data_IF_419571295658
#
_entry.id   IF_419571295658
#
_cell.length_a   1.000
_cell.length_b   1.000
_cell.length_c   1.000
_cell.angle_alpha   90.00
_cell.angle_beta   90.00
_cell.angle_gamma   90.00
#
_symmetry.space_group_name_H-M   'P 1'
#
loop_
_entity.id
_entity.type
_entity.pdbx_description
1 polymer ?
#
# COMPACT_ATOMS: atom_id res chain seq x y z
N UNK A 1 -9.98 12.76 20.01
CA UNK A 1 -10.84 11.86 19.39
C UNK A 1 -10.81 12.31 17.33
N UNK A 2 -11.11 11.41 17.37
CA UNK A 2 -10.89 11.54 15.48
C UNK A 2 -10.13 10.38 14.87
N UNK A 3 -10.48 9.02 14.75
CA UNK A 3 -10.92 8.07 14.31
C UNK A 3 -10.79 8.50 12.32
N UNK A 4 -10.18 7.14 11.26
CA UNK A 4 -10.53 6.37 10.18
C UNK A 4 -9.87 7.66 9.06
N UNK A 5 -8.70 7.74 8.36
CA UNK A 5 -8.10 8.15 6.98
C UNK A 5 -7.16 6.51 6.76
N UNK A 6 -7.95 5.57 6.95
CA UNK A 6 -7.39 4.35 6.25
C UNK A 6 -8.31 4.22 4.82
N UNK A 7 -8.24 5.28 3.83
CA UNK A 7 -9.03 5.03 2.70
C UNK A 7 -9.38 3.46 2.62
N UNK A 8 -10.31 3.00 2.94
CA UNK A 8 -10.82 2.02 2.26
C UNK A 8 -10.96 1.84 1.07
N UNK A 9 -10.28 1.34 0.52
CA UNK A 9 -9.83 0.34 -0.84
C UNK A 9 -11.05 -1.00 -0.29
N UNK A 10 -11.71 -0.66 -1.25
CA UNK A 10 -13.25 -1.54 -1.37
C UNK A 10 -12.63 -3.12 -1.54
N UNK A 11 -12.25 -3.49 -0.68
CA UNK A 11 -11.72 -5.23 -0.51
C UNK A 11 -12.82 -5.72 -0.55
N UNK A 12 -13.51 -5.12 -1.16
CA UNK A 12 -15.39 -5.96 -1.41
C UNK A 12 -15.21 -7.33 -2.12
N UNK A 13 -14.25 -7.83 -2.60
CA UNK A 13 -13.90 -9.19 -3.42
C UNK A 13 -13.17 -9.47 -2.29
N UNK A 14 -12.57 -9.58 -1.46
CA UNK A 14 -11.45 -10.03 -0.74
C UNK A 14 -12.09 -10.90 0.72
N UNK A 15 -11.66 -11.72 1.17
CA UNK A 15 -11.74 -12.19 2.63
C UNK A 15 -10.83 -11.13 3.64
N UNK A 16 -11.62 -11.41 4.54
CA UNK A 16 -11.50 -10.47 5.80
C UNK A 16 -9.46 -10.61 6.31
N UNK A 17 -9.29 -11.94 6.59
CA UNK A 17 -7.98 -12.61 6.39
C UNK A 17 -7.16 -12.06 5.18
N UNK A 18 -7.24 -12.01 4.30
CA UNK A 18 -6.29 -11.46 3.36
C UNK A 18 -5.95 -9.64 3.56
N UNK A 19 -7.18 -8.82 4.13
CA UNK A 19 -6.82 -7.59 3.97
C UNK A 19 -6.15 -7.61 4.89
N UNK A 20 -6.15 -8.29 6.43
CA UNK A 20 -5.52 -8.22 7.59
C UNK A 20 -3.98 -8.89 7.20
N UNK A 21 -3.87 -9.98 6.48
CA UNK A 21 -2.65 -10.83 6.55
C UNK A 21 -1.54 -9.24 5.06
N UNK A 22 -2.47 -9.00 4.68
CA UNK A 22 -1.54 -7.77 3.71
C UNK A 22 -1.24 -6.34 4.17
N UNK A 23 -2.11 -5.82 5.48
CA UNK A 23 -1.67 -5.23 7.05
C UNK A 23 -0.76 -5.55 7.56
N UNK A 24 -0.89 -7.38 7.92
CA UNK A 24 0.66 -7.68 8.91
C UNK A 24 1.93 -7.36 8.39
N UNK A 25 1.87 -8.07 7.14
CA UNK A 25 2.76 -8.30 6.36
C UNK A 25 3.89 -6.58 6.02
N UNK A 26 3.04 -5.65 5.59
CA UNK A 26 3.16 -4.45 5.49
C UNK A 26 4.02 -3.55 7.24
N UNK A 27 3.09 -4.00 8.16
CA UNK A 27 3.20 -3.70 9.69
C UNK A 27 4.15 -4.25 10.20
N UNK A 28 4.71 -5.50 10.08
CA UNK A 28 5.55 -6.66 10.88
C UNK A 28 7.23 -6.21 10.67
N UNK A 29 8.06 -6.37 11.62
CA UNK A 29 9.38 -6.63 11.09
C UNK A 29 10.04 -7.59 11.65
N UNK A 30 11.46 -7.60 11.11
CA UNK A 30 12.43 -8.78 11.46
C UNK A 30 11.82 -10.24 11.68
N UNK A 31 12.46 -10.61 13.34
CA UNK A 31 11.83 -11.84 13.82
C UNK A 31 10.28 -11.60 13.91
N UNK A 32 9.63 -11.26 13.85
CA UNK A 32 7.83 -10.92 13.99
C UNK A 32 7.33 -11.59 12.13
N UNK A 33 7.86 -10.63 11.80
CA UNK A 33 7.89 -11.10 10.29
C UNK A 33 7.88 -12.39 9.68
N UNK A 34 9.73 -12.67 10.26
CA UNK A 34 9.81 -14.47 9.81
C UNK A 34 9.09 -15.04 10.36
N UNK A 35 8.71 -15.01 11.49
CA UNK A 35 7.56 -15.79 12.34
C UNK A 35 6.14 -15.86 11.94
N UNK A 36 5.64 -15.04 11.44
CA UNK A 36 4.48 -14.88 10.45
C UNK A 36 4.42 -15.43 9.09
N UNK A 37 5.26 -15.34 8.47
CA UNK A 37 5.71 -15.58 7.14
C UNK A 37 5.70 -17.08 7.41
N UNK A 38 6.49 -17.76 8.02
CA UNK A 38 6.91 -19.14 8.63
C UNK A 38 5.65 -19.94 9.30
N UNK A 39 4.42 -19.10 9.55
CA UNK A 39 2.73 -19.51 9.98
C UNK A 39 2.11 -19.38 8.45
N UNK A 40 2.31 -18.62 7.49
CA UNK A 40 1.91 -18.85 6.41
C UNK A 40 2.07 -19.74 5.36
N UNK A 41 3.37 -19.90 5.01
CA UNK A 41 4.17 -21.01 4.42
C UNK A 41 3.68 -22.54 4.91
N UNK A 42 3.40 -22.50 6.00
CA UNK A 42 2.68 -24.08 6.86
C UNK A 42 1.31 -24.38 6.05
N UNK A 43 0.66 -23.22 6.17
CA UNK A 43 -1.08 -23.20 5.31
C UNK A 43 -0.74 -24.32 4.45
N UNK A 44 -2.13 -25.27 4.12
CA UNK A 44 -2.17 -26.50 3.49
C UNK A 44 -3.00 -25.35 1.88
N UNK A 45 -3.34 -24.43 2.09
CA UNK A 45 -3.38 -23.31 0.99
C UNK A 45 -2.58 -22.20 0.15
N UNK A 46 -1.60 -22.01 1.06
CA UNK A 46 -0.30 -21.05 1.34
C UNK A 46 -0.30 -21.11 -0.02
N UNK A 47 -0.30 -21.32 -1.52
CA UNK A 47 0.35 -20.77 -2.74
C UNK A 47 -1.28 -20.46 -3.18
N UNK A 48 -2.56 -20.87 -2.92
CA UNK A 48 -3.51 -20.42 -2.91
C UNK A 48 -3.46 -18.87 -2.50
N UNK A 49 -3.20 -19.04 -1.48
CA UNK A 49 -3.68 -17.47 -0.27
C UNK A 49 -2.92 -16.29 -1.00
N UNK A 50 -1.37 -17.26 -1.11
CA UNK A 50 -0.16 -15.65 -1.80
C UNK A 50 -1.13 -15.26 -3.19
N UNK A 51 -1.41 -15.87 -4.00
CA UNK A 51 -2.08 -15.41 -5.20
C UNK A 51 -2.98 -14.69 -5.24
N UNK A 52 -4.20 -15.01 -4.04
CA UNK A 52 -4.62 -13.78 -3.25
C UNK A 52 -4.32 -12.60 -2.82
N UNK A 53 -3.32 -12.49 -1.90
CA UNK A 53 -2.70 -11.35 -1.65
C UNK A 53 -2.50 -10.34 -2.63
N UNK A 54 -1.84 -11.15 -3.93
CA UNK A 54 -0.97 -10.92 -5.16
C UNK A 54 -2.12 -9.95 -6.00
N UNK A 55 -3.30 -10.67 -5.92
CA UNK A 55 -4.56 -9.77 -6.63
C UNK A 55 -4.90 -8.53 -6.19
N UNK A 56 -4.94 -9.13 -4.79
CA UNK A 56 -5.40 -7.57 -3.73
C UNK A 56 -4.24 -6.69 -4.08
N UNK A 57 -3.27 -6.80 -4.14
CA UNK A 57 -2.20 -5.88 -4.05
C UNK A 57 -2.29 -5.09 -5.59
N UNK A 58 -2.80 -5.76 -6.89
CA UNK A 58 -3.30 -5.58 -7.96
C UNK A 58 -4.21 -4.36 -8.13
N UNK A 59 -5.49 -4.75 -7.19
CA UNK A 59 -6.30 -3.85 -6.97
C UNK A 59 -6.08 -2.63 -5.89
N UNK A 60 -5.35 -2.64 -5.19
CA UNK A 60 -4.69 -1.27 -4.54
C UNK A 60 -3.84 -0.84 -5.63
N UNK A 61 -2.75 -1.30 -6.42
CA UNK A 61 -2.07 -0.40 -7.22
C UNK A 61 -2.74 0.21 -8.32
N UNK A 62 -3.78 -0.58 -9.00
CA UNK A 62 -4.94 0.26 -10.16
C UNK A 62 -5.96 1.14 -9.07
N UNK A 63 -5.93 1.12 -8.02
CA UNK A 63 -6.95 2.60 -7.48
C UNK A 63 -6.47 3.03 -6.93
N UNK A 64 -5.29 3.51 -6.64
CA UNK A 64 -4.52 4.11 -6.06
C UNK A 64 -4.49 4.99 -6.72
N UNK A 65 -5.19 6.15 -6.50
CA UNK A 65 -5.64 7.95 -7.11
C UNK A 65 -4.27 8.85 -6.81
N UNK A 66 -3.26 8.50 -5.53
CA UNK A 66 -2.64 9.36 -5.83
C UNK A 66 -1.04 8.52 -5.82
N UNK A 67 -0.66 7.66 -6.56
CA UNK A 67 0.29 6.84 -7.20
C UNK A 67 0.56 7.27 -8.53
N UNK A 68 1.73 8.09 -8.81
CA UNK A 68 1.96 8.19 -10.13
C UNK A 68 1.84 7.24 -10.78
N UNK A 69 1.84 6.85 -12.35
CA UNK A 69 1.60 6.67 -13.33
C UNK A 69 3.32 5.55 -13.90
N UNK A 70 4.29 6.25 -13.29
CA UNK A 70 5.39 5.29 -13.44
C UNK A 70 5.82 4.61 -12.29
N UNK A 71 5.25 4.68 -10.92
CA UNK A 71 5.18 3.90 -9.38
C UNK A 71 4.33 2.76 -9.93
N UNK A 72 2.97 3.12 -10.26
CA UNK A 72 2.26 1.79 -10.52
C UNK A 72 2.43 1.09 -11.69
N UNK A 73 3.27 1.69 -12.61
CA UNK A 73 4.13 0.68 -13.72
C UNK A 73 5.41 -0.19 -13.03
N UNK A 74 5.99 0.71 -12.25
CA UNK A 74 7.10 -0.34 -11.74
C UNK A 74 6.14 -1.81 -10.57
N UNK A 75 5.44 -1.14 -9.58
CA UNK A 75 4.59 -2.15 -8.87
C UNK A 75 3.78 -3.38 -9.64
N UNK A 76 3.44 -2.95 -10.81
CA UNK A 76 3.03 -3.78 -11.73
C UNK A 76 3.74 -5.01 -12.48
N UNK A 77 5.20 -4.50 -12.41
CA UNK A 77 6.09 -5.20 -13.11
C UNK A 77 6.33 -6.44 -11.76
N UNK A 78 6.70 -5.64 -10.72
CA UNK A 78 6.62 -6.43 -9.50
C UNK A 78 5.52 -7.76 -9.42
N UNK A 79 4.60 -7.38 -9.80
CA UNK A 79 3.24 -7.89 -9.28
C UNK A 79 3.34 -8.78 -10.39
N UNK A 80 3.26 -8.58 -11.81
CA UNK A 80 3.53 -9.70 -12.90
C UNK A 80 4.96 -11.02 -12.62
N UNK A 81 5.88 -10.62 -11.71
CA UNK A 81 7.01 -11.46 -11.60
C UNK A 81 6.90 -12.32 -10.13
N UNK A 82 5.41 -11.67 -9.52
CA UNK A 82 5.16 -12.71 -8.48
C UNK A 82 4.23 -13.21 -8.80
N UNK A 83 3.62 -13.02 -9.86
CA UNK A 83 2.60 -14.09 -10.73
C UNK A 83 3.45 -15.02 -11.10
N UNK A 84 4.25 -14.66 -12.31
CA UNK A 84 4.93 -15.83 -12.76
C UNK A 84 5.77 -16.94 -11.93
N UNK A 85 6.23 -16.18 -10.58
CA UNK A 85 7.00 -17.24 -9.81
C UNK A 85 5.70 -18.36 -9.10
N UNK A 86 4.66 -17.63 -9.12
CA UNK A 86 3.63 -18.72 -8.76
C UNK A 86 2.75 -19.28 -9.56
N UNK A 87 3.32 -19.54 -11.31
CA UNK A 87 3.04 -20.29 -12.31
C UNK A 87 3.64 -21.75 -12.02
N UNK A 88 4.58 -21.81 -11.21
CA UNK A 88 5.21 -23.28 -11.10
C UNK A 88 4.52 -24.11 -10.31
N UNK A 89 4.50 -25.68 -10.97
CA UNK A 89 3.34 -26.53 -10.55
C UNK A 89 3.75 -26.79 -8.79
N UNK A 90 4.74 -26.94 -8.37
CA UNK A 90 5.38 -26.73 -7.12
C UNK A 90 6.09 -26.01 -6.23
N UNK A 91 6.41 -25.30 -5.31
CA UNK A 91 7.04 -24.55 -4.83
C UNK A 91 7.60 -25.42 -3.44
N UNK A 92 8.69 -25.13 -3.67
CA UNK A 92 9.48 -25.64 -2.19
C UNK A 92 9.45 -24.09 -0.87
N UNK A 93 9.96 -24.69 0.02
CA UNK A 93 9.04 -24.06 1.24
C UNK A 93 10.13 -22.69 1.44
N UNK A 94 11.20 -22.77 0.79
CA UNK A 94 12.23 -21.98 0.58
C UNK A 94 11.56 -20.73 -0.38
N UNK A 95 11.28 -21.38 -1.63
CA UNK A 95 10.80 -20.05 -2.73
C UNK A 95 8.84 -19.87 -2.45
N UNK A 96 8.46 -20.36 -1.54
CA UNK A 96 7.11 -19.75 -0.63
C UNK A 96 7.69 -18.70 0.72
N UNK A 97 8.52 -19.00 0.90
CA UNK A 97 9.19 -18.18 2.06
C UNK A 97 9.72 -16.68 0.96
N UNK A 98 10.64 -16.56 -0.01
CA UNK A 98 10.95 -15.85 -0.99
C UNK A 98 10.07 -14.97 -1.32
N UNK A 99 9.19 -15.73 -1.99
CA UNK A 99 7.63 -14.53 -2.30
C UNK A 99 7.04 -14.19 -1.17
N UNK A 100 6.74 -14.32 -0.42
CA UNK A 100 6.07 -13.56 0.98
C UNK A 100 7.15 -12.25 1.83
N UNK A 101 8.19 -12.70 1.53
CA UNK A 101 9.08 -11.44 1.97
C UNK A 101 8.76 -10.56 0.53
N UNK A 102 8.69 -10.49 -0.48
CA UNK A 102 9.08 -9.90 -1.78
C UNK A 102 7.66 -9.18 -1.41
N UNK A 103 6.50 -9.76 -1.17
CA UNK A 103 5.48 -9.95 -0.67
C UNK A 103 5.14 -8.16 0.00
N UNK A 104 5.45 -8.92 1.11
CA UNK A 104 6.25 -8.20 2.22
C UNK A 104 6.52 -5.95 2.07
N UNK A 105 8.16 -6.57 1.14
CA UNK A 105 8.47 -5.50 0.88
C UNK A 105 7.79 -4.69 0.00
N UNK A 106 7.34 -5.17 -1.05
CA UNK A 106 6.20 -4.54 -2.15
C UNK A 106 5.10 -3.81 -1.64
N UNK A 107 4.69 -4.35 -0.51
CA UNK A 107 3.35 -3.70 0.64
C UNK A 107 4.25 -2.15 0.94
N UNK A 108 5.24 -2.46 1.59
CA UNK A 108 5.81 -0.94 2.12
C UNK A 108 6.85 -0.28 0.98
N UNK A 109 6.79 -0.54 -0.14
CA UNK A 109 7.29 0.39 -1.03
C UNK A 109 6.16 1.09 -1.04
N UNK A 110 4.57 0.43 -1.53
CA UNK A 110 3.38 0.96 -2.14
C UNK A 110 2.75 2.08 -0.82
N UNK A 111 3.08 1.69 0.38
CA UNK A 111 2.98 2.50 1.56
C UNK A 111 3.66 3.70 1.49
N UNK A 112 4.88 3.72 1.51
CA UNK A 112 5.87 4.84 1.79
C UNK A 112 5.38 5.73 0.43
N UNK A 113 5.83 4.89 -0.80
CA UNK A 113 4.46 6.43 -2.09
C UNK A 113 3.63 6.65 -1.42
N UNK A 114 2.56 6.04 -0.84
CA UNK A 114 1.03 6.30 -0.73
C UNK A 114 1.74 7.70 0.71
N UNK A 115 2.50 6.99 1.36
CA UNK A 115 2.81 8.57 2.79
C UNK A 115 3.44 9.36 2.24
N UNK A 116 4.34 9.44 1.13
CA UNK A 116 4.91 10.54 0.50
C UNK A 116 3.75 11.27 -0.29
N UNK A 117 2.84 10.96 -0.67
CA UNK A 117 1.94 11.94 -1.69
C UNK A 117 1.03 12.20 -0.88
N UNK A 118 0.66 11.43 0.29
CA UNK A 118 -0.39 12.25 1.97
C UNK A 118 0.35 13.61 2.24
N UNK A 119 1.69 13.18 2.64
CA UNK A 119 2.13 14.51 3.46
C UNK A 119 2.60 15.93 1.96
N UNK A 120 3.09 15.08 0.95
CA UNK A 120 3.12 16.13 -0.58
C UNK A 120 1.86 16.87 -0.46
N UNK A 121 0.73 16.07 -0.58
CA UNK A 121 -1.05 16.60 -0.31
C UNK A 121 -0.84 17.98 0.42
N UNK A 122 -0.52 18.15 1.94
CA UNK A 122 -1.22 18.50 3.12
C UNK A 122 0.02 19.52 2.89
N UNK A 123 1.02 19.71 2.32
CA UNK A 123 1.90 20.99 2.51
C UNK A 123 1.37 21.51 1.20
N UNK A 124 0.80 21.38 0.40
CA UNK A 124 0.02 22.18 -0.81
C UNK A 124 -0.86 23.03 -0.46
N UNK A 125 -1.68 22.35 0.52
CA UNK A 125 -3.15 22.83 0.99
C UNK A 125 -2.69 24.29 2.43
N UNK A 126 -1.27 24.30 2.88
CA UNK A 126 -0.93 25.10 3.76
C UNK A 126 -0.22 26.35 2.94
N UNK A 127 0.25 26.19 1.97
CA UNK A 127 0.87 27.09 1.20
C UNK A 127 -0.62 28.26 0.87
N UNK A 128 -1.33 27.32 0.11
CA UNK A 128 -3.02 27.96 -0.87
C UNK A 128 -3.26 28.72 0.88
N UNK A 129 -3.76 28.28 1.90
CA UNK A 129 -4.47 28.71 2.91
C UNK A 129 -3.61 30.03 3.42
N UNK A 130 -2.32 30.01 3.74
CA UNK A 130 -1.16 31.34 3.57
C UNK A 130 -1.28 32.24 2.56
N UNK A 131 -1.63 32.27 1.64
CA UNK A 131 -1.63 33.14 0.12
C UNK A 131 -3.17 33.32 -0.01
N UNK A 132 -4.10 32.20 0.59
CA UNK A 132 -5.08 33.36 1.05
C UNK A 132 -5.71 34.16 1.92
N UNK A 133 -4.91 33.86 3.02
CA UNK A 133 -5.04 34.90 4.40
C UNK A 133 -4.40 36.25 3.82
N UNK A 134 -3.10 36.49 3.26
CA UNK A 134 -2.26 37.46 3.16
C UNK A 134 -3.53 38.18 2.13
N UNK A 135 -3.43 37.89 1.15
CA UNK A 135 -4.68 38.36 0.33
C UNK A 135 -5.98 39.10 0.83
N UNK A 136 -6.53 38.02 1.63
CA UNK A 136 -7.60 38.90 2.38
C UNK A 136 -7.88 39.89 3.66
N UNK A 137 -6.29 40.01 4.38
CA UNK A 137 -5.72 40.61 5.08
C UNK A 137 -5.57 42.01 4.15
N UNK A 138 -4.63 41.74 3.12
CA UNK A 138 -4.07 43.31 2.29
C UNK A 138 -5.83 43.97 1.33
N UNK A 139 -6.80 42.99 1.51
CA UNK A 139 -7.89 43.59 0.68
C UNK A 139 -8.72 44.28 1.86
N UNK A 140 -9.19 43.85 3.33
CA UNK A 140 -9.16 44.40 4.31
C UNK A 140 -9.23 45.90 4.96
N UNK A 141 -7.66 45.75 4.71
CA UNK A 141 -6.54 47.13 5.08
C UNK A 141 -6.66 48.21 4.04
N UNK A 142 -7.08 47.55 2.73
CA UNK A 142 -7.47 48.59 1.24
C UNK A 142 -8.85 48.78 1.66
N UNK A 143 -9.72 48.37 1.78
CA UNK A 143 -11.28 48.81 2.56
C UNK A 143 -11.59 50.07 3.63
N UNK A 144 -10.51 49.93 4.40
CA UNK A 144 -10.41 50.72 5.65
C UNK A 144 -10.07 52.30 5.45
N UNK A 145 -8.91 52.59 4.61
CA UNK A 145 -8.50 53.85 4.19
C UNK A 145 -9.68 54.71 3.09
#
# INVERSE_FOLDING_TARGET
MGRKNRQDYQLDGFSQEISQTVQQLGDLRELDLENYISKLIRRSDSKKFACEIIRCLEMINDQGMKITEKDKKKNAAKIEELKESMQKKSLTPMEKRFIYEEIADLIREMESIRRYWLQKSLTSFKYVGAAGAVLGAALLFRKRK
#
